data_IF_963439367689
#
_entry.id   IF_963439367689
#
_cell.length_a   1.000
_cell.length_b   1.000
_cell.length_c   1.000
_cell.angle_alpha   90.00
_cell.angle_beta   90.00
_cell.angle_gamma   90.00
#
_symmetry.space_group_name_H-M   'P 1'
#
loop_
_entity.id
_entity.type
_entity.pdbx_description
1 polymer ?
#
# COMPACT_ATOMS: atom_id res chain seq x y z
N UNK A 1 8.47 -25.48 -11.88
CA UNK A 1 8.69 -23.81 -11.62
C UNK A 1 7.53 -22.93 -11.34
N UNK A 2 7.35 -22.63 -9.74
CA UNK A 2 6.02 -22.17 -9.48
C UNK A 2 6.31 -20.95 -10.00
N UNK A 3 4.77 -20.19 -10.41
CA UNK A 3 4.77 -19.16 -10.75
C UNK A 3 5.18 -18.04 -10.05
N UNK A 4 5.91 -16.95 -10.44
CA UNK A 4 6.24 -16.03 -9.48
C UNK A 4 4.92 -15.20 -8.63
N UNK A 5 3.95 -15.42 -8.93
CA UNK A 5 2.82 -14.69 -8.65
C UNK A 5 2.16 -15.26 -7.30
N UNK A 6 2.46 -17.17 -7.41
CA UNK A 6 2.37 -17.86 -6.31
C UNK A 6 3.20 -17.67 -5.38
N UNK A 7 4.59 -17.31 -5.15
CA UNK A 7 5.55 -16.73 -4.22
C UNK A 7 5.22 -15.62 -3.67
N UNK A 8 4.40 -15.19 -4.47
CA UNK A 8 4.29 -13.94 -3.58
C UNK A 8 2.88 -13.76 -3.11
N UNK A 9 1.98 -14.58 -3.66
CA UNK A 9 0.38 -14.57 -2.41
C UNK A 9 0.76 -15.48 -1.21
N UNK A 10 1.48 -16.35 -1.45
CA UNK A 10 1.98 -17.22 0.01
C UNK A 10 2.65 -16.43 1.01
N UNK A 11 3.78 -15.21 0.53
CA UNK A 11 4.74 -14.78 1.79
C UNK A 11 4.02 -13.90 2.20
N UNK A 12 2.72 -13.23 1.27
CA UNK A 12 1.52 -12.24 2.14
C UNK A 12 0.43 -12.98 2.86
N UNK A 13 0.26 -14.79 2.48
CA UNK A 13 -0.72 -14.96 3.43
C UNK A 13 -0.15 -15.64 4.45
N UNK A 14 0.64 -15.70 4.81
CA UNK A 14 1.89 -15.96 6.16
C UNK A 14 1.47 -14.77 7.13
N UNK A 15 1.83 -13.62 6.21
CA UNK A 15 2.17 -12.34 7.07
C UNK A 15 0.60 -12.26 7.57
N UNK A 16 -0.80 -12.45 7.00
CA UNK A 16 -2.11 -12.05 7.20
C UNK A 16 -2.48 -13.06 8.73
N UNK A 17 -2.22 -14.16 8.71
CA UNK A 17 -2.48 -15.34 9.40
C UNK A 17 -2.48 -14.89 10.94
N UNK A 18 -1.64 -13.76 11.35
CA UNK A 18 -1.47 -13.26 12.43
C UNK A 18 -1.60 -11.52 12.98
N UNK A 19 -2.39 -11.21 11.92
CA UNK A 19 -2.68 -9.27 11.33
C UNK A 19 -3.30 -8.87 12.39
N UNK A 20 -4.12 -9.67 13.32
CA UNK A 20 -5.34 -9.41 13.92
C UNK A 20 -5.13 -9.51 15.17
N UNK A 21 -3.92 -9.77 15.86
CA UNK A 21 -3.25 -10.50 17.27
C UNK A 21 -2.98 -8.92 17.97
N UNK A 22 -2.77 -9.22 19.39
CA UNK A 22 -2.57 -8.32 19.90
C UNK A 22 -1.56 -7.60 19.94
N UNK A 23 0.02 -8.94 19.47
CA UNK A 23 1.20 -8.15 18.83
C UNK A 23 1.61 -7.59 18.11
N UNK A 24 0.53 -7.77 17.04
CA UNK A 24 0.25 -7.19 15.88
C UNK A 24 -0.20 -5.79 16.21
N UNK A 25 -1.18 -5.47 16.64
CA UNK A 25 -1.92 -4.29 17.25
C UNK A 25 -0.90 -3.33 17.76
N UNK A 26 -0.51 -4.36 19.08
CA UNK A 26 0.71 -3.32 19.83
C UNK A 26 1.96 -3.24 19.12
N UNK A 27 2.56 -3.69 18.11
CA UNK A 27 3.34 -3.10 17.12
C UNK A 27 2.67 -2.07 15.96
N UNK A 28 1.25 -2.14 15.77
CA UNK A 28 1.10 -0.71 14.90
C UNK A 28 0.96 0.34 15.64
N UNK A 29 0.70 0.37 16.55
CA UNK A 29 0.04 1.11 17.53
C UNK A 29 1.22 2.08 17.84
N UNK A 30 2.51 0.99 18.28
CA UNK A 30 4.14 1.85 18.80
C UNK A 30 5.03 2.80 16.90
N UNK A 31 4.15 1.74 16.16
CA UNK A 31 5.89 2.19 15.22
C UNK A 31 4.50 3.24 14.38
N UNK A 32 3.36 3.36 14.09
CA UNK A 32 2.45 4.39 13.55
C UNK A 32 2.31 5.49 14.39
N UNK A 33 1.69 5.38 15.76
CA UNK A 33 0.80 6.13 17.07
C UNK A 33 -0.73 5.73 16.72
N UNK A 34 -1.06 5.04 15.44
CA UNK A 34 -2.18 4.94 15.83
C UNK A 34 -2.75 3.62 14.97
N UNK A 35 -4.07 2.65 15.28
CA UNK A 35 -3.51 1.07 14.76
C UNK A 35 -4.71 1.53 13.79
N UNK A 36 -4.65 1.71 12.69
CA UNK A 36 -6.06 1.87 11.85
C UNK A 36 -6.00 0.73 10.58
N UNK A 37 -5.72 -0.61 11.06
CA UNK A 37 -5.02 -1.87 10.66
C UNK A 37 -4.50 -2.12 9.09
N UNK A 38 -3.83 -0.83 9.54
CA UNK A 38 -2.64 -0.47 7.91
C UNK A 38 -1.61 -1.96 8.23
N UNK A 39 -0.69 -2.08 6.46
CA UNK A 39 0.32 -2.92 6.35
C UNK A 39 1.41 -1.97 5.90
N UNK A 40 1.04 -0.96 5.22
CA UNK A 40 1.86 -0.23 4.24
C UNK A 40 2.49 0.90 5.25
N UNK A 41 3.31 1.47 4.80
CA UNK A 41 3.98 2.85 5.03
C UNK A 41 2.77 4.17 5.21
N UNK A 42 2.10 3.84 5.53
CA UNK A 42 1.22 4.81 5.97
C UNK A 42 0.93 5.21 6.98
N UNK A 43 0.10 6.82 7.68
CA UNK A 43 -0.21 6.93 9.12
C UNK A 43 -1.53 7.35 8.85
N UNK A 44 -1.97 7.04 9.65
CA UNK A 44 -3.60 7.82 10.02
C UNK A 44 -3.57 9.46 9.81
N UNK A 45 -2.48 10.41 9.84
CA UNK A 45 -2.10 11.62 9.97
C UNK A 45 -1.92 11.65 8.30
N UNK A 46 -1.27 11.00 7.62
CA UNK A 46 -1.23 10.77 6.02
C UNK A 46 -2.30 10.93 5.48
N UNK A 47 -3.20 9.82 5.56
CA UNK A 47 -4.56 10.24 5.35
C UNK A 47 -5.52 10.42 5.60
N UNK A 48 -5.57 11.77 6.50
CA UNK A 48 -6.50 13.27 7.13
C UNK A 48 -5.63 14.30 6.41
N UNK A 49 -4.79 13.85 5.73
CA UNK A 49 -4.04 15.19 4.64
C UNK A 49 -4.54 14.49 3.63
N UNK A 50 -4.82 13.69 3.49
CA UNK A 50 -4.86 12.75 1.82
C UNK A 50 -6.61 12.78 1.63
N UNK A 51 -7.33 12.82 2.56
CA UNK A 51 -8.63 12.71 2.03
C UNK A 51 -9.07 13.67 2.07
N UNK A 52 -9.34 15.43 2.03
CA UNK A 52 -9.31 16.38 1.19
C UNK A 52 -8.62 15.88 -0.57
N UNK A 53 -7.68 15.81 -0.67
CA UNK A 53 -7.07 15.52 -2.16
C UNK A 53 -8.05 14.40 -2.92
N UNK A 54 -8.43 13.58 -2.11
CA UNK A 54 -9.28 12.57 -3.01
C UNK A 54 -10.80 13.38 -3.55
N UNK A 55 -11.37 14.44 -3.16
CA UNK A 55 -12.33 15.30 -3.11
C UNK A 55 -13.65 14.10 -2.68
N UNK A 56 -13.72 13.10 -1.76
CA UNK A 56 -14.42 11.99 -1.28
C UNK A 56 -15.57 12.98 -1.11
N UNK A 57 -16.62 12.77 -1.25
CA UNK A 57 -18.58 12.76 -1.02
C UNK A 57 -19.31 11.55 -0.40
N UNK A 58 -20.60 11.68 0.18
CA UNK A 58 -21.08 10.48 0.14
C UNK A 58 -21.69 9.51 -0.75
N UNK A 59 -21.67 10.09 -1.61
CA UNK A 59 -22.21 10.04 -3.19
C UNK A 59 -20.63 8.80 -3.72
N UNK A 60 -19.29 9.13 -3.57
CA UNK A 60 -18.49 8.90 -4.25
C UNK A 60 -18.04 7.29 -3.50
N UNK A 61 -17.47 6.87 -4.88
CA UNK A 61 -16.87 5.42 -4.80
C UNK A 61 -15.28 5.44 -4.70
N UNK A 62 -15.08 5.07 -3.64
CA UNK A 62 -13.23 5.23 -3.54
C UNK A 62 -13.02 3.33 -3.91
N UNK A 63 -11.94 3.16 -5.04
CA UNK A 63 -11.26 2.16 -4.85
C UNK A 63 -9.78 2.57 -4.73
N UNK A 64 -9.46 1.15 -3.92
CA UNK A 64 -7.99 0.90 -3.74
C UNK A 64 -7.14 -0.33 -4.32
N UNK A 65 -6.38 -0.45 -4.68
CA UNK A 65 -5.37 -1.25 -5.30
C UNK A 65 -4.36 -1.74 -4.43
N UNK A 66 -4.87 -2.96 -4.34
CA UNK A 66 -3.52 -3.65 -2.78
C UNK A 66 -4.53 -3.14 -1.65
N UNK A 67 -5.67 -3.25 -1.00
CA UNK A 67 -6.00 -2.99 -0.35
C UNK A 67 -5.63 -3.18 0.83
N UNK A 68 -4.94 -5.00 0.82
CA UNK A 68 -4.95 -5.98 1.97
C UNK A 68 -5.89 -5.93 2.88
N UNK A 69 -5.49 -6.07 4.12
CA UNK A 69 -7.25 -5.91 5.48
C UNK A 69 -8.21 -4.55 5.32
N UNK A 70 -7.88 -3.58 4.20
CA UNK A 70 -8.71 -2.66 4.09
C UNK A 70 -8.78 -1.57 5.28
N UNK A 71 -7.47 -1.31 5.90
CA UNK A 71 -7.52 -0.30 7.05
C UNK A 71 -7.53 0.70 6.30
N UNK A 72 -6.78 1.56 5.56
CA UNK A 72 -6.76 2.83 4.82
C UNK A 72 -8.12 3.10 4.14
N UNK A 73 -8.60 2.10 3.29
CA UNK A 73 -10.25 1.93 2.54
C UNK A 73 -11.20 2.06 3.50
N UNK A 74 -11.42 1.66 4.72
CA UNK A 74 -12.30 1.80 5.87
C UNK A 74 -12.00 3.33 6.45
N UNK A 75 -10.99 3.42 6.59
CA UNK A 75 -10.38 4.83 7.38
C UNK A 75 -11.21 5.77 6.80
N UNK A 76 -10.62 5.86 5.17
CA UNK A 76 -11.40 6.86 4.16
C UNK A 76 -12.65 7.15 4.19
N UNK A 77 -13.17 5.51 4.19
CA UNK A 77 -14.75 5.44 3.73
C UNK A 77 -15.28 5.67 4.85
N UNK A 78 -14.64 5.91 6.26
CA UNK A 78 -15.67 6.18 7.37
C UNK A 78 -15.44 7.99 7.63
N UNK A 79 -14.71 8.53 6.91
CA UNK A 79 -14.31 9.82 7.57
C UNK A 79 -14.83 10.69 6.03
N UNK A 80 -14.66 9.91 4.83
CA UNK A 80 -15.63 10.78 3.30
C UNK A 80 -16.95 10.33 3.86
N UNK A 81 -17.53 9.26 4.50
CA UNK A 81 -19.31 8.87 4.17
C UNK A 81 -19.16 8.39 3.03
N UNK A 82 -18.61 7.71 2.06
CA UNK A 82 -18.18 7.06 0.72
C UNK A 82 -18.57 5.73 0.82
N UNK A 83 -18.53 4.76 -0.38
CA UNK A 83 -18.44 3.91 -0.74
C UNK A 83 -17.34 2.93 -0.92
N UNK A 84 -16.45 2.21 -0.93
CA UNK A 84 -15.46 1.37 -1.08
C UNK A 84 -15.18 0.78 -1.85
N UNK A 85 -14.28 -0.27 -2.66
CA UNK A 85 -13.75 -1.37 -3.35
C UNK A 85 -12.89 -1.75 -3.54
N UNK A 86 -12.30 -2.81 -2.29
CA UNK A 86 -11.02 -3.23 -2.42
C UNK A 86 -10.39 -4.65 -3.29
N UNK A 87 -9.19 -3.89 -3.61
CA UNK A 87 -8.69 -5.39 -5.08
C UNK A 87 -7.19 -5.50 -3.74
N UNK A 88 -7.30 -7.01 -3.87
CA UNK A 88 -6.40 -7.05 -3.58
C UNK A 88 -6.02 -8.86 -4.12
N UNK A 89 -4.35 -9.59 -3.48
CA UNK A 89 -4.20 -10.86 -4.27
C UNK A 89 -4.73 -12.16 -3.21
N UNK A 90 -4.70 -11.23 -2.06
CA UNK A 90 -4.67 -12.11 -0.58
C UNK A 90 -6.35 -12.33 -0.19
N UNK A 91 -6.64 -13.58 -0.70
CA UNK A 91 -8.53 -13.72 -0.09
C UNK A 91 -8.44 -13.75 1.52
N UNK A 92 -7.52 -13.83 2.21
CA UNK A 92 -6.44 -13.82 3.78
C UNK A 92 -7.08 -12.54 4.17
N UNK A 93 -6.45 -11.29 3.82
CA UNK A 93 -6.12 -10.15 3.46
C UNK A 93 -7.38 -9.35 3.95
N UNK A 94 -8.44 -9.89 2.49
CA UNK A 94 -9.98 -9.22 2.33
C UNK A 94 -10.67 -10.03 3.49
N UNK A 95 -10.38 -11.46 4.08
CA UNK A 95 -11.09 -11.95 5.13
C UNK A 95 -11.31 -10.94 6.36
N UNK A 96 -9.65 -10.18 6.98
CA UNK A 96 -9.74 -9.42 7.54
C UNK A 96 -10.52 -8.24 7.91
N UNK A 97 -10.04 -7.72 6.17
CA UNK A 97 -11.00 -6.43 5.73
C UNK A 97 -12.46 -5.96 6.28
N UNK A 98 -13.42 -7.88 5.79
CA UNK A 98 -14.54 -7.69 5.65
C UNK A 98 -15.20 -7.62 7.65
N UNK A 99 -14.24 -8.19 8.33
CA UNK A 99 -14.52 -8.53 9.89
C UNK A 99 -14.29 -7.23 10.24
N UNK A 100 -13.45 -6.58 9.79
CA UNK A 100 -12.56 -4.87 10.05
C UNK A 100 -13.90 -4.15 10.33
N UNK A 101 -14.48 -4.28 8.55
CA UNK A 101 -15.33 -3.34 8.10
C UNK A 101 -16.91 -3.59 8.62
N UNK A 102 -17.10 -4.43 9.18
CA UNK A 102 -18.45 -4.63 10.03
C UNK A 102 -18.34 -4.50 11.75
N UNK A 103 -16.78 -4.47 12.38
CA UNK A 103 -16.92 -3.46 13.26
C UNK A 103 -16.54 -2.18 13.66
N UNK A 104 -16.39 -1.71 12.34
CA UNK A 104 -16.55 0.11 11.91
C UNK A 104 -17.72 0.23 11.42
N UNK A 105 -19.19 -0.88 11.05
CA UNK A 105 -20.06 -0.31 10.86
C UNK A 105 -20.36 0.10 9.26
N UNK A 106 -19.48 -0.03 8.35
CA UNK A 106 -19.09 0.31 7.10
C UNK A 106 -19.57 -0.66 6.20
N UNK A 107 -19.67 -1.93 6.48
CA UNK A 107 -19.39 -2.87 5.55
C UNK A 107 -20.83 -3.39 4.38
N UNK A 108 -21.54 -2.43 4.97
CA UNK A 108 -22.87 -2.02 4.05
C UNK A 108 -22.24 -1.21 2.95
N UNK A 109 -21.04 -0.99 2.91
CA UNK A 109 -20.65 -0.03 1.81
C UNK A 109 -19.24 -0.48 1.50
N UNK A 110 -18.98 -1.40 1.65
CA UNK A 110 -17.41 -2.12 1.28
C UNK A 110 -17.68 -3.37 0.45
N UNK A 111 -17.32 -3.42 -1.03
CA UNK A 111 -16.82 -4.41 -1.77
C UNK A 111 -15.86 -4.57 -1.38
N UNK A 112 -15.25 -6.20 -1.51
CA UNK A 112 -13.87 -6.39 -1.62
C UNK A 112 -13.95 -8.06 -2.33
N UNK A 113 -12.85 -7.76 -3.59
CA UNK A 113 -12.89 -8.79 -4.54
C UNK A 113 -11.35 -9.71 -4.87
N UNK A 114 -10.90 -10.58 -4.40
CA UNK A 114 -9.58 -11.24 -4.66
C UNK A 114 -9.38 -11.05 -6.32
N UNK A 115 -8.33 -10.21 -6.91
CA UNK A 115 -7.46 -10.05 -7.90
C UNK A 115 -6.49 -9.52 -8.12
N UNK A 116 -5.59 -10.38 -9.28
CA UNK A 116 -4.45 -10.03 -10.04
C UNK A 116 -4.44 -8.55 -10.06
N UNK A 117 -3.96 -7.50 -9.93
CA UNK A 117 -3.97 -6.54 -10.36
C UNK A 117 -2.98 -6.17 -11.63
N UNK A 118 -2.02 -7.04 -11.82
CA UNK A 118 -1.35 -6.95 -13.08
C UNK A 118 -2.49 -8.09 -14.19
N UNK A 119 -3.37 -7.93 -13.54
CA UNK A 119 -4.92 -8.10 -14.98
C UNK A 119 -5.56 -6.80 -15.04
N UNK A 120 -6.68 -7.78 -15.75
CA UNK A 120 -7.47 -6.43 -16.11
C UNK A 120 -8.65 -6.65 -14.79
N UNK A 121 -9.25 -4.95 -14.35
CA UNK A 121 -9.54 -4.92 -12.80
C UNK A 121 -11.13 -5.71 -12.86
N UNK A 122 -11.57 -6.11 -12.25
CA UNK A 122 -12.82 -6.25 -12.44
C UNK A 122 -14.00 -5.01 -12.21
N UNK A 123 -13.58 -4.18 -12.37
CA UNK A 123 -14.26 -2.73 -12.35
C UNK A 123 -14.85 -2.11 -13.77
N UNK A 124 -15.83 -1.41 -13.35
CA UNK A 124 -16.50 -1.07 -15.16
C UNK A 124 -15.91 0.19 -15.62
N UNK A 125 -15.93 0.79 -16.83
CA UNK A 125 -14.95 1.95 -17.39
C UNK A 125 -16.20 3.38 -16.41
N UNK A 126 -15.76 4.05 -16.15
CA UNK A 126 -16.13 5.05 -15.58
C UNK A 126 -16.91 5.01 -14.26
N UNK A 127 -16.55 4.41 -13.70
CA UNK A 127 -17.79 4.07 -12.27
C UNK A 127 -17.19 4.45 -10.82
N UNK A 128 -15.56 4.81 -11.02
CA UNK A 128 -15.16 5.10 -9.60
C UNK A 128 -14.80 6.96 -9.79
N UNK A 129 -15.41 7.47 -8.44
CA UNK A 129 -14.80 8.68 -8.18
C UNK A 129 -13.48 8.93 -7.86
N UNK A 130 -12.76 8.06 -6.81
CA UNK A 130 -11.28 8.32 -6.73
C UNK A 130 -10.83 6.83 -6.37
N UNK A 131 -9.70 6.59 -6.94
CA UNK A 131 -8.89 5.55 -6.58
C UNK A 131 -7.06 5.85 -5.70
N UNK A 132 -6.91 4.77 -4.51
CA UNK A 132 -5.90 4.95 -3.91
C UNK A 132 -4.80 3.82 -4.43
N UNK A 133 -3.71 3.31 -3.86
CA UNK A 133 -3.02 2.70 -4.16
C UNK A 133 -1.21 3.12 -3.21
N UNK A 134 -1.89 2.53 -1.85
CA UNK A 134 -0.90 2.69 -0.85
C UNK A 134 0.43 1.26 -0.26
N UNK A 135 1.78 1.90 -1.42
CA UNK A 135 2.83 1.50 -1.54
C UNK A 135 2.72 -0.11 -2.01
N UNK A 136 1.92 0.09 -3.03
CA UNK A 136 1.83 -1.47 -3.90
C UNK A 136 2.30 -1.31 -5.28
N UNK A 137 2.40 -0.03 -6.10
CA UNK A 137 3.21 0.18 -7.52
C UNK A 137 3.88 -0.21 -7.70
N UNK A 138 4.71 -0.36 -6.34
CA UNK A 138 6.20 -1.71 -7.00
C UNK A 138 6.76 -2.80 -6.82
N UNK A 139 5.09 -3.37 -6.82
CA UNK A 139 5.46 -4.87 -6.48
C UNK A 139 4.56 -5.41 -8.15
N UNK A 140 3.77 -4.67 -8.74
CA UNK A 140 3.11 -4.79 -10.25
C UNK A 140 4.24 -4.77 -10.95
N UNK A 141 3.99 -5.74 -12.50
CA UNK A 141 5.27 -5.84 -13.58
C UNK A 141 5.01 -4.82 -14.66
N UNK A 142 3.54 -4.40 -14.94
CA UNK A 142 3.39 -3.54 -16.03
C UNK A 142 2.64 -2.26 -15.37
N UNK A 143 3.43 -1.04 -14.80
CA UNK A 143 2.72 0.26 -14.39
C UNK A 143 1.93 0.93 -15.55
N UNK A 144 2.05 0.78 -16.41
CA UNK A 144 1.60 1.48 -17.80
C UNK A 144 0.32 1.00 -17.91
N UNK A 145 0.28 -0.43 -18.12
CA UNK A 145 -1.50 -1.01 -18.34
C UNK A 145 -1.97 -1.05 -16.57
N UNK A 146 -1.48 -1.22 -15.78
CA UNK A 146 -2.17 -0.66 -14.43
C UNK A 146 -2.50 0.81 -14.43
N UNK A 147 -2.09 1.66 -15.19
CA UNK A 147 -2.44 3.28 -14.57
C UNK A 147 -3.19 3.45 -15.76
N UNK A 148 -3.24 2.82 -16.63
CA UNK A 148 -4.24 2.73 -18.30
C UNK A 148 -5.61 1.69 -17.59
N UNK A 149 -5.56 1.32 -16.52
CA UNK A 149 -6.93 0.25 -16.41
C UNK A 149 -7.34 1.18 -15.11
N UNK A 150 -6.63 2.33 -14.33
CA UNK A 150 -7.30 2.97 -12.88
C UNK A 150 -8.09 4.48 -14.27
N UNK A 151 -7.29 4.20 -14.95
CA UNK A 151 -7.61 6.18 -15.88
C UNK A 151 -9.22 5.24 -16.71
N UNK A 152 -8.84 4.12 -16.88
CA UNK A 152 -10.23 3.54 -17.31
C UNK A 152 -11.12 3.78 -16.43
N UNK A 153 -11.45 2.92 -15.83
CA UNK A 153 -12.28 2.45 -14.33
C UNK A 153 -12.59 3.93 -13.60
N UNK A 154 -11.86 4.99 -13.67
CA UNK A 154 -12.09 6.18 -13.08
C UNK A 154 -13.27 7.36 -13.99
N UNK A 155 -14.03 8.10 -13.35
CA UNK A 155 -14.41 9.22 -14.23
C UNK A 155 -13.95 10.13 -14.13
N UNK A 156 -14.32 11.15 -15.40
CA UNK A 156 -13.66 12.01 -15.98
C UNK A 156 -13.84 12.82 -14.85
N UNK A 157 -12.40 13.68 -14.70
CA UNK A 157 -11.84 14.40 -13.33
C UNK A 157 -11.55 14.10 -12.06
N UNK A 158 -11.91 12.17 -12.23
CA UNK A 158 -11.73 11.06 -10.72
C UNK A 158 -10.25 11.20 -10.63
N UNK A 159 -9.95 10.89 -9.62
CA UNK A 159 -8.41 11.20 -8.86
C UNK A 159 -8.00 10.12 -8.36
N UNK A 160 -6.67 9.85 -8.45
CA UNK A 160 -5.73 8.87 -8.11
C UNK A 160 -4.91 9.50 -7.08
N UNK A 161 -4.68 8.50 -5.96
CA UNK A 161 -3.36 9.16 -5.42
C UNK A 161 -2.77 7.45 -4.75
N UNK A 162 -1.25 7.79 -5.31
CA UNK A 162 -0.07 6.51 -4.72
C UNK A 162 0.58 6.76 -4.44
N UNK A 163 1.12 5.93 -3.11
CA UNK A 163 2.44 5.79 -2.87
C UNK A 163 3.42 4.63 -3.22
N UNK A 164 4.81 5.26 -3.73
CA UNK A 164 5.61 4.82 -4.28
C UNK A 164 6.92 4.17 -3.08
N UNK A 165 7.28 3.19 -2.64
CA UNK A 165 8.47 3.60 -1.73
C UNK A 165 9.33 2.67 -2.62
N UNK A 166 9.63 2.26 -3.80
CA UNK A 166 10.84 2.33 -4.97
C UNK A 166 11.54 2.98 -5.50
N UNK A 167 11.39 4.41 -5.03
CA UNK A 167 11.99 5.18 -6.26
C UNK A 167 13.50 5.40 -5.68
N UNK A 168 14.27 5.36 -6.44
CA UNK A 168 16.18 5.00 -6.48
C UNK A 168 15.95 6.69 -6.64
N UNK A 169 17.10 7.49 -5.77
CA UNK A 169 17.72 8.53 -6.03
C UNK A 169 19.58 8.83 -5.98
N UNK A 170 19.94 7.26 -5.18
CA UNK A 170 21.21 7.28 -5.00
C UNK A 170 21.75 5.81 -5.66
N UNK A 171 23.42 5.38 -5.24
CA UNK A 171 23.56 3.96 -5.50
C UNK A 171 22.98 2.87 -4.25
N UNK A 172 22.21 1.86 -5.19
CA UNK A 172 21.87 0.90 -4.23
C UNK A 172 22.66 -1.03 -4.90
N UNK A 173 22.79 -1.53 -4.05
CA UNK A 173 23.73 -2.62 -4.31
C UNK A 173 22.64 -3.41 -4.79
N UNK A 174 22.77 -4.92 -5.50
CA UNK A 174 22.05 -6.30 -5.58
C UNK A 174 21.34 -6.57 -4.45
N UNK A 175 22.30 -6.49 -3.46
CA UNK A 175 21.89 -7.14 -2.33
C UNK A 175 21.40 -6.16 -1.08
N UNK A 176 20.73 -4.97 -1.30
CA UNK A 176 20.03 -3.87 -0.96
C UNK A 176 18.77 -3.91 -1.66
N UNK A 177 18.97 -4.78 -3.16
CA UNK A 177 17.43 -4.82 -3.77
C UNK A 177 16.91 -6.14 -3.06
N UNK A 178 17.66 -7.22 -3.02
CA UNK A 178 17.01 -8.62 -2.58
C UNK A 178 16.62 -8.24 -1.31
N UNK A 179 17.49 -7.90 -0.46
CA UNK A 179 16.59 -7.38 0.96
C UNK A 179 15.16 -7.01 0.79
N UNK A 180 15.23 -5.94 0.04
CA UNK A 180 13.96 -5.07 0.08
C UNK A 180 13.26 -5.79 -0.85
N UNK A 181 13.54 -7.30 -1.65
CA UNK A 181 12.23 -7.59 -2.13
C UNK A 181 11.98 -8.95 -1.58
N UNK A 182 12.14 -8.80 -0.08
CA UNK A 182 11.76 -10.18 0.98
C UNK A 182 10.41 -10.18 0.82
N UNK A 183 9.25 -9.90 0.15
CA UNK A 183 7.93 -10.22 -0.11
C UNK A 183 7.89 -10.86 -1.33
N UNK A 184 8.43 -10.84 -2.08
CA UNK A 184 8.66 -11.27 -3.90
C UNK A 184 8.90 -10.33 -4.65
N UNK A 185 8.30 -9.93 -5.81
CA UNK A 185 8.92 -9.04 -6.64
C UNK A 185 8.71 -7.61 -6.37
N UNK A 186 9.75 -6.93 -6.76
CA UNK A 186 9.82 -5.46 -6.24
C UNK A 186 10.43 -4.62 -7.78
N UNK A 187 9.67 -3.46 -7.98
CA UNK A 187 10.36 -2.81 -9.43
C UNK A 187 11.00 -1.93 -9.01
N UNK A 188 11.86 -1.70 -8.78
CA UNK A 188 12.43 -0.19 -8.34
C UNK A 188 12.46 1.11 -9.80
N UNK A 189 12.52 1.88 -9.11
CA UNK A 189 12.62 2.78 -10.82
C UNK A 189 13.10 4.11 -10.64
N UNK A 190 14.01 4.69 -11.25
CA UNK A 190 14.22 6.26 -11.47
C UNK A 190 13.23 7.70 -11.12
N UNK A 191 13.34 8.06 -10.37
CA UNK A 191 12.65 9.57 -10.50
C UNK A 191 12.09 10.12 -11.97
N UNK A 192 10.81 10.28 -12.38
CA UNK A 192 10.45 10.64 -13.27
C UNK A 192 9.89 9.27 -14.38
N UNK A 193 10.24 7.91 -13.81
CA UNK A 193 9.47 7.42 -14.50
C UNK A 193 7.93 7.42 -14.01
N UNK A 194 7.47 7.18 -12.77
CA UNK A 194 5.98 7.01 -12.51
C UNK A 194 5.08 8.21 -13.37
N UNK A 195 6.23 9.73 -13.46
CA UNK A 195 5.62 10.55 -13.98
C UNK A 195 5.24 10.60 -15.66
N UNK A 196 6.29 10.08 -16.72
CA UNK A 196 5.89 9.27 -17.96
C UNK A 196 5.19 8.71 -17.89
N UNK A 197 4.98 7.77 -17.35
CA UNK A 197 4.32 6.12 -17.16
C UNK A 197 3.11 7.03 -17.27
N UNK A 198 2.68 7.61 -16.28
CA UNK A 198 1.30 8.05 -15.73
C UNK A 198 1.12 8.86 -17.10
N UNK A 199 1.70 9.60 -17.53
CA UNK A 199 1.03 10.62 -18.64
C UNK A 199 0.79 9.65 -20.23
N UNK A 200 1.74 9.02 -20.43
CA UNK A 200 1.38 8.03 -21.28
C UNK A 200 0.16 7.30 -21.08
N UNK A 201 -0.48 7.04 -19.66
CA UNK A 201 -1.80 6.01 -19.64
C UNK A 201 -2.69 7.48 -19.55
N UNK A 202 -2.28 8.87 -20.22
CA UNK A 202 -3.70 9.86 -19.94
C UNK A 202 -3.82 10.07 -18.75
N UNK A 203 -3.43 9.71 -17.35
CA UNK A 203 -3.69 10.37 -16.59
C UNK A 203 -2.28 12.07 -16.42
N UNK A 204 -3.01 13.33 -15.67
CA UNK A 204 -2.68 14.30 -15.06
C UNK A 204 -1.96 14.49 -13.95
N UNK A 205 -0.34 14.97 -14.09
CA UNK A 205 -0.32 14.96 -13.19
C UNK A 205 -0.53 16.37 -12.20
N UNK A 206 -0.92 16.23 -10.66
CA UNK A 206 -1.27 17.41 -10.14
C UNK A 206 -0.12 17.71 -8.97
N UNK A 207 0.44 16.93 -8.38
CA UNK A 207 1.05 16.89 -7.21
C UNK A 207 2.13 15.74 -7.11
N UNK A 208 2.85 16.28 -6.62
CA UNK A 208 3.96 15.63 -5.90
C UNK A 208 4.52 15.44 -4.53
N UNK A 209 4.84 14.43 -3.65
CA UNK A 209 5.04 14.95 -2.02
C UNK A 209 6.23 13.98 -1.92
N UNK A 210 7.31 14.07 -1.44
CA UNK A 210 8.45 13.24 -0.63
C UNK A 210 7.67 13.15 0.46
N UNK A 211 7.45 11.51 0.82
CA UNK A 211 7.29 10.80 2.07
C UNK A 211 8.36 10.68 2.72
N UNK A 212 9.53 10.18 2.64
CA UNK A 212 10.72 9.31 2.71
C UNK A 212 10.99 9.54 4.28
N UNK A 213 10.61 10.91 4.68
CA UNK A 213 10.76 10.81 6.30
C UNK A 213 9.88 10.05 7.00
N UNK A 214 8.81 9.71 6.95
CA UNK A 214 7.36 9.27 6.79
C UNK A 214 7.84 7.44 7.09
N UNK A 215 8.15 6.76 5.96
CA UNK A 215 8.75 5.65 5.98
C UNK A 215 9.95 5.80 6.82
N UNK A 216 11.08 6.56 6.98
CA UNK A 216 12.01 6.16 7.88
C UNK A 216 11.69 5.90 9.28
N UNK A 217 10.36 7.17 9.74
CA UNK A 217 9.75 6.66 11.08
C UNK A 217 9.48 6.16 11.54
N UNK A 218 8.35 5.60 10.75
CA UNK A 218 7.53 3.85 10.74
C UNK A 218 8.69 2.50 10.59
N UNK A 219 9.72 2.92 9.81
CA UNK A 219 10.93 1.80 10.03
C UNK A 219 11.53 1.81 11.57
N UNK A 220 11.95 2.88 11.86
CA UNK A 220 12.64 3.15 13.03
C UNK A 220 11.38 2.41 14.10
N UNK A 221 10.27 2.96 14.03
CA UNK A 221 9.48 2.53 15.25
C UNK A 221 8.88 1.14 15.24
N UNK A 222 8.96 0.35 14.11
CA UNK A 222 9.12 -0.98 14.08
C UNK A 222 9.87 -1.47 14.48
N UNK A 223 11.35 -0.91 14.14
CA UNK A 223 12.38 -2.05 14.42
C UNK A 223 12.65 -2.05 16.14
N UNK A 224 11.69 -1.00 16.71
CA UNK A 224 12.38 -0.72 17.87
C UNK A 224 10.77 -1.51 18.86
N UNK A 225 9.76 -1.33 18.54
CA UNK A 225 8.51 -1.92 18.77
C UNK A 225 9.10 -3.77 18.73
N UNK A 226 9.82 -3.97 17.26
CA UNK A 226 9.70 -5.79 17.59
C UNK A 226 10.97 -5.91 18.44
N UNK A 227 11.95 -5.18 18.61
CA UNK A 227 13.06 -5.36 19.63
C UNK A 227 12.63 -5.58 20.99
N UNK A 228 11.83 -4.71 21.67
CA UNK A 228 10.61 -4.89 22.93
C UNK A 228 9.97 -6.01 22.81
N UNK A 229 9.77 -6.49 21.76
CA UNK A 229 8.50 -7.32 21.97
C UNK A 229 9.27 -8.69 20.96
N UNK A 230 11.03 -9.10 21.14
CA UNK A 230 11.40 -9.60 20.47
C UNK A 230 10.94 -11.47 20.87
N UNK A 231 10.63 -11.48 22.24
CA UNK A 231 10.70 -12.72 22.38
C UNK A 231 9.26 -13.60 21.95
N UNK A 232 8.53 -12.78 21.89
CA UNK A 232 7.12 -12.80 21.76
C UNK A 232 6.92 -13.10 19.90
N UNK A 233 7.79 -12.01 19.24
CA UNK A 233 8.19 -11.99 17.53
C UNK A 233 9.01 -13.89 17.29
N UNK A 234 10.11 -14.05 18.03
CA UNK A 234 10.62 -15.38 17.69
C UNK A 234 9.47 -16.84 18.13
N UNK A 235 8.90 -16.34 19.42
CA UNK A 235 7.83 -17.59 19.57
C UNK A 235 7.17 -17.68 18.42
N UNK A 236 6.50 -15.96 17.49
CA UNK A 236 5.77 -16.36 16.12
C UNK A 236 6.09 -16.94 15.01
N UNK A 237 7.11 -16.56 14.63
CA UNK A 237 7.89 -16.45 13.34
C UNK A 237 9.13 -17.55 13.55
N UNK A 238 9.26 -17.53 14.93
CA UNK A 238 10.92 -17.91 14.61
C UNK A 238 12.29 -17.10 14.75
N UNK A 239 13.44 -17.70 15.29
CA UNK A 239 14.72 -16.38 15.37
C UNK A 239 14.75 -16.22 14.02
N UNK A 240 15.03 -17.38 12.96
CA UNK A 240 15.69 -16.72 11.78
C UNK A 240 14.62 -15.50 11.04
N UNK A 241 13.16 -15.90 11.14
CA UNK A 241 12.01 -14.93 10.42
C UNK A 241 12.67 -13.49 11.38
N UNK A 242 12.25 -13.62 12.82
CA UNK A 242 12.73 -12.54 13.21
C UNK A 242 14.00 -11.43 12.87
N UNK A 243 15.12 -12.19 12.98
CA UNK A 243 16.48 -11.52 12.69
C UNK A 243 16.75 -11.37 10.51
N UNK A 244 15.85 -12.07 9.78
CA UNK A 244 15.30 -11.44 8.60
C UNK A 244 14.61 -10.46 8.60
N UNK A 245 13.27 -10.51 9.07
CA UNK A 245 12.41 -8.95 8.82
C UNK A 245 13.24 -8.23 9.81
N UNK A 246 14.25 -7.71 10.65
CA UNK A 246 14.78 -7.04 11.24
C UNK A 246 15.67 -6.58 10.63
N UNK A 247 16.44 -7.40 9.63
CA UNK A 247 17.99 -6.97 8.56
C UNK A 247 16.35 -6.19 7.29
N UNK A 248 15.94 -6.74 7.39
CA UNK A 248 14.68 -5.85 6.15
C UNK A 248 14.30 -4.32 6.65
N UNK A 249 13.95 -3.97 7.73
CA UNK A 249 13.76 -2.63 8.55
C UNK A 249 14.71 -2.09 8.36
N UNK A 250 15.59 -2.64 9.07
CA UNK A 250 17.56 -2.14 8.92
C UNK A 250 17.84 -1.52 7.51
N UNK A 251 17.84 -2.52 6.29
CA UNK A 251 18.32 -2.10 5.45
C UNK A 251 16.78 -0.58 4.90
N UNK A 252 15.63 -0.61 5.36
CA UNK A 252 14.81 0.46 4.83
C UNK A 252 15.20 1.34 5.29
N UNK A 253 15.69 2.05 6.50
CA UNK A 253 16.17 2.73 7.61
C UNK A 253 17.36 3.51 7.10
N UNK A 254 18.43 2.31 6.59
CA UNK A 254 19.47 2.82 6.04
C UNK A 254 19.45 3.77 4.75
N UNK A 255 18.68 2.93 3.79
CA UNK A 255 18.66 3.73 2.32
C UNK A 255 17.66 4.51 1.96
N UNK A 256 16.88 4.61 3.43
CA UNK A 256 15.78 5.65 3.38
C UNK A 256 17.33 7.47 4.06
N UNK A 257 17.61 6.65 5.05
CA UNK A 257 18.28 7.86 5.79
C UNK A 257 19.75 8.44 4.68
N UNK A 258 20.49 7.44 3.92
CA UNK A 258 21.28 7.96 2.90
C UNK A 258 20.64 8.32 1.61
N UNK A 259 19.35 8.85 1.22
CA UNK A 259 18.88 9.23 0.51
C UNK A 259 18.69 8.48 -0.97
N UNK A 260 19.18 6.98 -0.89
CA UNK A 260 19.30 6.01 -1.63
C UNK A 260 18.10 5.75 -2.23
N UNK A 261 16.97 5.32 -1.40
CA UNK A 261 15.82 5.27 -1.81
C UNK A 261 14.75 6.34 -0.94
N UNK A 262 13.64 6.69 -2.05
CA UNK A 262 12.43 7.53 -1.49
C UNK A 262 11.21 6.68 -1.55
N UNK A 263 10.34 7.15 -0.55
CA UNK A 263 8.86 7.35 -0.53
C UNK A 263 8.50 8.76 -1.29
N UNK A 264 7.40 8.34 -2.84
CA UNK A 264 6.78 9.33 -3.29
C UNK A 264 5.35 9.21 -3.27
N UNK A 265 4.71 10.37 -2.85
CA UNK A 265 2.92 10.21 -3.21
C UNK A 265 3.14 10.96 -4.64
N UNK A 266 1.79 10.23 -5.33
CA UNK A 266 1.62 11.36 -6.67
C UNK A 266 0.12 11.46 -6.74
N UNK A 267 -0.60 12.36 -6.74
CA UNK A 267 -1.69 12.58 -6.93
C UNK A 267 -2.00 13.10 -8.53
N UNK A 268 -2.98 12.18 -9.31
CA UNK A 268 -3.09 12.37 -10.55
C UNK A 268 -4.87 12.83 -10.72
N UNK A 269 -5.46 12.64 -11.67
CA UNK A 269 -6.56 13.03 -12.39
C UNK A 269 -6.88 12.62 -13.56
N UNK A 270 -7.88 12.06 -14.14
CA UNK A 270 -8.49 11.49 -15.72
C UNK A 270 -8.57 13.31 -16.04
N UNK A 271 -7.67 13.32 -17.41
CA UNK A 271 -7.85 14.51 -18.16
C UNK A 271 -9.31 14.53 -18.42
N UNK A 272 -10.02 15.94 -18.38
CA UNK A 272 -11.63 16.06 -19.11
C UNK A 272 -10.89 16.45 -20.42
N UNK A 273 -11.55 15.40 -21.27
CA UNK A 273 -11.66 15.56 -22.97
C UNK A 273 -11.94 16.50 -23.21
#
# INVERSE_FOLDING_TARGET
>A
MSNPADSVKQSYQSLYENFDSRLMSQLRLEAYGEDIGQHSWVTAEELRLDAPRLKLTRAARLLDLGCGPCGPLTFLMKAGGCSGIGLDLSGAALSIGRRRARFLGVDNRLTVCETDLDSALPVATGTVDAAISLDVILHLRDRLRTFTEIARVLVKGGRFLFTDAGVVRGAISSEDVAIRSIHGFAQFCAPGFNERTLEQAGLTLLETEDRTRGILSIARGRLEARFRHQADFEQLEGAEGFARYQGYLQSVVSMSQSGALSRVMYLVEVRSR
#
